data_IF_914558695829
#
_entry.id   IF_914558695829
#
_cell.length_a   1.000
_cell.length_b   1.000
_cell.length_c   1.000
_cell.angle_alpha   90.00
_cell.angle_beta   90.00
_cell.angle_gamma   90.00
#
_symmetry.space_group_name_H-M   'P 1'
#
loop_
_entity.id
_entity.type
_entity.pdbx_description
1 polymer ?
#
# COMPACT_ATOMS: atom_id res chain seq x y z
N UNK A 1 10.65 -22.21 21.44
CA UNK A 1 11.55 -23.45 20.71
C UNK A 1 11.41 -22.12 19.05
N UNK A 2 13.11 -21.65 19.09
CA UNK A 2 13.05 -21.06 18.07
C UNK A 2 12.83 -21.18 16.45
N UNK A 3 11.80 -20.93 15.70
CA UNK A 3 11.10 -21.34 14.56
C UNK A 3 12.12 -20.58 13.52
N UNK A 4 12.89 -21.21 13.29
CA UNK A 4 14.22 -21.37 12.17
C UNK A 4 13.53 -21.38 10.89
N UNK A 5 13.92 -20.57 10.05
CA UNK A 5 12.76 -21.07 8.39
C UNK A 5 13.01 -22.09 8.18
N UNK A 6 12.55 -23.36 7.95
CA UNK A 6 12.43 -24.10 6.46
C UNK A 6 11.71 -23.73 5.60
N UNK A 7 11.55 -24.47 4.55
CA UNK A 7 10.89 -24.42 3.11
C UNK A 7 9.57 -24.91 4.20
N UNK A 8 9.27 -25.45 4.78
CA UNK A 8 8.51 -26.30 5.46
C UNK A 8 6.98 -24.88 5.64
N UNK A 9 7.37 -23.67 5.91
CA UNK A 9 7.30 -22.66 6.84
C UNK A 9 6.53 -22.26 5.32
N UNK A 10 7.23 -21.79 4.42
CA UNK A 10 6.41 -21.33 3.50
C UNK A 10 5.65 -21.81 2.53
N UNK A 11 5.50 -23.10 2.47
CA UNK A 11 4.25 -24.15 2.08
C UNK A 11 3.14 -23.96 3.28
N UNK A 12 3.63 -23.45 4.43
CA UNK A 12 2.77 -23.80 5.66
C UNK A 12 1.55 -22.12 5.16
N UNK A 13 2.19 -21.46 5.42
CA UNK A 13 1.82 -19.93 4.26
C UNK A 13 1.20 -19.89 3.18
N UNK A 14 1.68 -20.16 2.30
CA UNK A 14 1.13 -20.37 0.96
C UNK A 14 -0.20 -21.34 1.13
N UNK A 15 -0.56 -22.49 1.70
CA UNK A 15 -1.75 -23.28 2.01
C UNK A 15 -2.69 -22.50 2.90
N UNK A 16 -1.96 -21.64 4.03
CA UNK A 16 -3.05 -21.08 4.96
C UNK A 16 -3.52 -20.09 4.20
N UNK A 17 -3.17 -18.96 2.80
CA UNK A 17 -3.34 -17.75 2.69
C UNK A 17 -4.11 -18.19 1.47
N UNK A 18 -4.07 -19.82 0.64
CA UNK A 18 -4.76 -20.47 -0.12
C UNK A 18 -6.49 -20.41 0.83
N UNK A 19 -6.22 -20.93 1.84
CA UNK A 19 -6.95 -21.14 2.85
C UNK A 19 -8.18 -19.63 2.56
N UNK A 20 -7.70 -19.04 3.33
CA UNK A 20 -8.01 -17.59 3.66
C UNK A 20 -8.72 -17.18 1.92
N UNK A 21 -8.22 -17.17 1.42
CA UNK A 21 -8.80 -16.88 0.15
C UNK A 21 -9.66 -16.77 -0.39
N UNK A 22 -9.69 -18.23 -0.09
CA UNK A 22 -11.13 -18.99 -0.57
C UNK A 22 -12.14 -18.40 0.26
N UNK A 23 -12.28 -18.93 1.72
CA UNK A 23 -12.93 -18.45 2.35
C UNK A 23 -13.73 -17.17 2.49
N UNK A 24 -12.76 -15.94 2.45
CA UNK A 24 -13.28 -15.03 2.10
C UNK A 24 -13.91 -14.44 0.92
N UNK A 25 -13.88 -15.36 -0.57
CA UNK A 25 -14.57 -15.49 -1.65
C UNK A 25 -15.82 -15.94 -1.14
N UNK A 26 -15.89 -17.07 -0.38
CA UNK A 26 -17.28 -17.58 -0.39
C UNK A 26 -18.01 -17.30 0.70
N UNK A 27 -17.72 -16.00 1.89
CA UNK A 27 -18.35 -15.80 2.80
C UNK A 27 -18.59 -14.08 2.39
N UNK A 28 -18.24 -13.48 1.39
CA UNK A 28 -18.88 -12.15 1.51
C UNK A 28 -18.23 -11.59 0.04
N UNK A 29 -17.72 -12.28 -0.89
CA UNK A 29 -17.46 -12.19 -2.91
C UNK A 29 -17.84 -10.97 -3.13
N UNK A 30 -18.99 -9.53 -2.64
CA UNK A 30 -18.68 -8.26 -3.13
C UNK A 30 -18.62 -7.42 -2.31
N UNK A 31 -18.22 -6.98 -1.36
CA UNK A 31 -17.71 -5.99 -0.46
C UNK A 31 -16.55 -5.97 -1.24
N UNK A 32 -15.62 -4.39 -0.82
CA UNK A 32 -14.71 -3.84 -1.77
C UNK A 32 -13.56 -4.01 -0.89
N UNK A 33 -13.90 -3.87 0.34
CA UNK A 33 -12.39 -4.57 1.30
C UNK A 33 -12.31 -5.53 1.26
N UNK A 34 -13.26 -6.54 1.38
CA UNK A 34 -13.21 -8.02 1.17
C UNK A 34 -12.50 -8.67 -0.03
N UNK A 35 -12.52 -8.14 -1.21
CA UNK A 35 -12.16 -8.02 -2.47
C UNK A 35 -10.56 -7.74 -2.83
N UNK A 36 -10.47 -6.78 -1.75
CA UNK A 36 -9.13 -5.69 -1.76
C UNK A 36 -8.36 -6.63 -1.27
N UNK A 37 -9.02 -7.07 0.09
CA UNK A 37 -7.89 -8.25 0.89
C UNK A 37 -7.95 -9.47 0.22
N UNK A 38 -8.79 -10.37 -0.66
CA UNK A 38 -8.33 -11.55 -1.83
C UNK A 38 -7.29 -11.19 -2.80
N UNK A 39 -7.44 -9.97 -3.34
CA UNK A 39 -6.16 -9.32 -4.15
C UNK A 39 -5.40 -9.69 -3.61
N UNK A 40 -5.15 -8.82 -2.43
CA UNK A 40 -3.62 -9.27 -1.33
C UNK A 40 -2.75 -10.13 -1.26
N UNK A 41 -4.08 -11.12 -1.15
CA UNK A 41 -3.92 -12.69 -0.27
C UNK A 41 -3.41 -13.32 -1.87
N UNK A 42 -3.73 -13.28 -2.92
CA UNK A 42 -3.61 -13.78 -4.06
C UNK A 42 -2.35 -13.06 -4.39
N UNK A 43 -1.20 -11.93 -4.43
CA UNK A 43 -0.46 -11.44 -4.64
C UNK A 43 0.43 -11.84 -3.91
N UNK A 44 0.55 -12.07 -2.58
CA UNK A 44 1.36 -12.68 -1.59
C UNK A 44 1.85 -14.35 -1.75
N UNK A 45 0.77 -14.99 -2.09
CA UNK A 45 0.64 -16.32 -2.62
C UNK A 45 1.83 -16.71 -3.59
N UNK A 46 1.37 -15.47 -4.93
CA UNK A 46 2.52 -15.76 -5.76
C UNK A 46 3.76 -14.91 -5.24
N UNK A 47 3.95 -14.00 -4.55
CA UNK A 47 5.37 -13.60 -4.53
C UNK A 47 6.26 -14.75 -3.39
N UNK A 48 5.31 -15.07 -2.32
CA UNK A 48 5.90 -16.59 -1.70
C UNK A 48 6.01 -17.82 -2.40
N UNK A 49 5.46 -18.28 -3.14
CA UNK A 49 5.67 -19.37 -4.59
C UNK A 49 6.87 -18.41 -5.43
N UNK A 50 6.78 -17.54 -5.57
CA UNK A 50 8.48 -16.87 -6.33
C UNK A 50 9.24 -17.59 -5.99
N UNK A 51 9.42 -16.59 -4.10
CA UNK A 51 10.69 -16.78 -3.24
C UNK A 51 10.85 -18.42 -3.25
N UNK A 52 9.97 -19.06 -2.94
CA UNK A 52 10.06 -20.64 -2.94
C UNK A 52 10.99 -21.78 -4.11
N UNK A 53 10.24 -20.93 -5.31
CA UNK A 53 11.27 -21.31 -6.38
C UNK A 53 12.80 -20.62 -6.40
N UNK A 54 12.56 -19.76 -6.50
CA UNK A 54 14.04 -18.91 -6.98
C UNK A 54 14.86 -19.01 -5.46
N UNK A 55 14.50 -18.69 -4.60
CA UNK A 55 15.60 -19.60 -3.30
C UNK A 55 16.42 -20.50 -2.98
N UNK A 56 15.84 -21.34 -4.10
CA UNK A 56 16.83 -22.76 -3.84
C UNK A 56 18.17 -22.73 -4.15
N UNK A 57 18.45 -21.75 -5.07
CA UNK A 57 19.52 -21.41 -5.99
C UNK A 57 20.61 -20.94 -5.22
N UNK A 58 20.30 -20.07 -4.32
CA UNK A 58 20.99 -18.84 -3.61
C UNK A 58 21.56 -18.88 -2.57
N UNK A 59 22.90 -18.47 -2.61
CA UNK A 59 23.52 -18.40 -1.59
C UNK A 59 23.02 -18.00 0.02
N UNK A 60 23.79 -18.86 1.10
CA UNK A 60 22.84 -19.03 2.47
C UNK A 60 22.45 -17.05 3.04
N UNK A 61 24.09 -16.49 2.74
CA UNK A 61 24.39 -15.07 3.00
C UNK A 61 22.89 -14.16 2.47
N UNK A 62 22.54 -14.22 1.37
CA UNK A 62 21.63 -13.53 0.36
C UNK A 62 19.87 -13.63 0.83
N UNK A 63 19.76 -14.91 1.70
CA UNK A 63 18.71 -15.16 2.23
C UNK A 63 18.59 -14.55 3.48
N UNK A 64 19.16 -13.73 4.00
CA UNK A 64 18.83 -13.27 5.64
C UNK A 64 17.70 -12.47 5.78
N UNK A 65 17.87 -11.31 4.81
CA UNK A 65 16.97 -10.07 4.48
C UNK A 65 15.74 -10.92 4.51
N UNK A 66 15.45 -11.87 3.51
CA UNK A 66 13.99 -12.26 2.67
C UNK A 66 13.63 -12.92 3.85
N UNK A 67 14.76 -13.56 4.62
CA UNK A 67 14.02 -14.58 5.95
C UNK A 67 13.20 -13.58 7.02
N UNK A 68 14.22 -12.48 7.50
CA UNK A 68 13.84 -11.59 8.46
C UNK A 68 12.16 -10.75 7.46
N UNK A 69 12.14 -10.59 6.48
CA UNK A 69 10.91 -10.65 6.07
C UNK A 69 9.73 -11.41 5.66
N UNK A 70 9.80 -12.91 5.60
CA UNK A 70 8.69 -13.62 5.59
C UNK A 70 8.70 -14.10 7.54
N UNK A 71 9.60 -13.67 8.34
CA UNK A 71 9.30 -13.40 9.55
C UNK A 71 8.17 -12.67 10.10
N UNK A 72 8.20 -11.50 9.67
CA UNK A 72 7.45 -10.29 9.45
C UNK A 72 6.21 -10.67 9.13
N UNK A 73 6.14 -10.79 7.91
CA UNK A 73 4.77 -11.52 7.18
C UNK A 73 3.91 -12.63 7.88
N UNK A 74 4.94 -13.79 8.62
CA UNK A 74 4.28 -14.65 9.36
C UNK A 74 3.99 -14.51 11.16
N UNK A 75 4.42 -13.30 11.10
CA UNK A 75 3.80 -12.39 12.24
C UNK A 75 2.39 -12.03 11.96
N UNK A 76 2.41 -10.97 10.45
CA UNK A 76 1.16 -10.25 10.15
C UNK A 76 0.18 -11.35 10.20
N UNK A 77 0.44 -12.57 9.44
CA UNK A 77 -0.90 -13.66 9.22
C UNK A 77 -0.99 -14.16 10.25
N UNK A 78 -0.04 -14.81 11.38
CA UNK A 78 -0.28 -15.23 12.99
C UNK A 78 -1.25 -14.20 13.58
N UNK A 79 -1.04 -12.69 13.58
CA UNK A 79 -1.92 -12.27 14.80
C UNK A 79 -3.47 -11.69 13.82
N UNK A 80 -3.58 -11.81 12.75
CA UNK A 80 -4.81 -11.92 11.85
C UNK A 80 -5.70 -13.16 12.42
N UNK A 81 -4.74 -14.36 12.38
CA UNK A 81 -5.11 -15.65 12.68
C UNK A 81 -5.97 -16.06 13.88
N UNK A 82 -5.43 -15.31 15.10
CA UNK A 82 -5.29 -14.85 16.15
C UNK A 82 -6.47 -13.79 16.60
N UNK A 83 -6.71 -13.40 15.60
CA UNK A 83 -7.72 -12.03 15.78
C UNK A 83 -9.28 -12.45 15.05
N UNK A 84 -9.10 -13.61 14.36
CA UNK A 84 -10.19 -13.83 13.79
C UNK A 84 -10.85 -15.37 14.66
N UNK A 85 -9.68 -16.27 15.42
CA UNK A 85 -9.79 -17.42 16.26
C UNK A 85 -10.62 -16.66 17.76
N UNK A 86 -10.08 -15.30 17.97
CA UNK A 86 -11.08 -14.76 19.02
C UNK A 86 -12.58 -14.76 18.81
N UNK A 87 -12.79 -14.59 17.44
CA UNK A 87 -14.32 -14.61 17.09
C UNK A 87 -14.59 -16.49 16.98
N UNK A 88 -13.56 -17.00 16.76
CA UNK A 88 -14.10 -18.92 17.25
C UNK A 88 -14.58 -18.96 18.06
N UNK A 89 -14.10 -18.21 19.49
CA UNK A 89 -14.46 -18.76 20.62
C UNK A 89 -16.07 -18.09 21.25
N UNK A 90 -16.45 -16.79 20.50
CA UNK A 90 -17.54 -16.30 20.78
C UNK A 90 -18.46 -17.26 20.02
N UNK A 91 -18.25 -17.89 18.55
CA UNK A 91 -18.71 -18.71 17.55
C UNK A 91 -19.32 -20.09 18.73
N UNK A 92 -18.08 -20.84 19.00
CA UNK A 92 -18.31 -22.11 19.65
C UNK A 92 -19.61 -22.38 20.81
N UNK A 93 -19.78 -21.09 21.33
CA UNK A 93 -20.78 -20.92 21.97
C UNK A 93 -22.33 -20.49 21.65
N UNK A 94 -22.04 -20.48 20.00
CA UNK A 94 -23.74 -20.43 19.86
C UNK A 94 -24.02 -21.42 17.97
N UNK A 95 -22.46 -22.02 17.69
CA UNK A 95 -22.92 -22.51 16.89
C UNK A 95 -21.58 -23.55 16.18
N UNK A 96 -21.59 -24.78 16.72
CA UNK A 96 -20.51 -25.66 16.02
C UNK A 96 -20.10 -26.23 15.00
N UNK A 97 -21.27 -25.69 14.07
CA UNK A 97 -21.16 -26.27 12.57
C UNK A 97 -20.34 -25.06 11.77
N UNK A 98 -20.21 -24.12 11.92
CA UNK A 98 -19.69 -23.06 11.03
C UNK A 98 -17.65 -23.22 11.39
N UNK A 99 -17.25 -23.58 10.22
CA UNK A 99 -15.80 -23.61 9.88
C UNK A 99 -15.42 -22.32 9.96
N UNK A 100 -14.17 -22.32 9.00
CA UNK A 100 -13.43 -20.33 8.90
C UNK A 100 -14.92 -19.37 7.93
N UNK A 101 -15.61 -20.40 7.37
CA UNK A 101 -16.46 -19.78 6.90
C UNK A 101 -17.63 -18.84 7.53
N UNK A 102 -17.96 -19.48 8.70
CA UNK A 102 -18.93 -19.33 9.36
C UNK A 102 -18.38 -18.05 10.21
N UNK A 103 -17.17 -18.39 10.86
CA UNK A 103 -16.15 -17.37 11.28
C UNK A 103 -16.23 -15.91 10.43
N UNK A 104 -16.16 -16.05 9.27
CA UNK A 104 -15.90 -14.90 8.35
C UNK A 104 -17.30 -14.58 8.17
N UNK A 105 -18.25 -14.84 8.17
CA UNK A 105 -19.39 -14.07 7.99
C UNK A 105 -20.29 -13.68 9.05
N UNK A 106 -19.47 -14.03 10.36
CA UNK A 106 -19.63 -12.94 11.90
C UNK A 106 -18.94 -12.10 11.74
N UNK A 107 -17.28 -12.07 11.39
CA UNK A 107 -16.61 -11.21 11.08
C UNK A 107 -17.38 -10.17 10.11
N UNK A 108 -17.75 -10.53 9.23
CA UNK A 108 -18.23 -9.54 8.34
C UNK A 108 -19.59 -8.68 9.16
N UNK A 109 -20.41 -9.32 10.10
CA UNK A 109 -21.30 -8.95 10.80
C UNK A 109 -20.86 -8.18 12.25
N UNK A 110 -19.74 -8.43 12.58
CA UNK A 110 -18.97 -7.95 13.78
C UNK A 110 -17.67 -7.05 14.10
N UNK A 111 -16.56 -7.67 12.97
CA UNK A 111 -15.72 -6.69 12.57
C UNK A 111 -15.61 -5.80 11.97
N UNK A 112 -15.24 -4.98 12.37
CA UNK A 112 -15.56 -3.54 11.84
C UNK A 112 -14.34 -3.75 10.78
N UNK A 113 -15.24 -2.70 9.80
CA UNK A 113 -13.78 -2.50 8.28
C UNK A 113 -12.91 -2.05 9.12
N UNK A 114 -12.41 -1.37 10.06
CA UNK A 114 -11.32 -0.92 10.49
C UNK A 114 -10.07 -2.01 10.70
N UNK A 115 -9.99 -3.46 11.43
CA UNK A 115 -9.57 -4.70 11.38
C UNK A 115 -9.25 -4.99 10.46
N UNK A 116 -9.90 -5.21 9.17
CA UNK A 116 -9.68 -5.43 7.80
C UNK A 116 -8.65 -4.69 6.88
N UNK A 117 -8.89 -3.39 7.01
CA UNK A 117 -8.04 -2.23 6.21
C UNK A 117 -6.96 -2.08 6.93
N UNK A 118 -6.96 -2.31 8.40
CA UNK A 118 -5.55 -2.44 9.01
C UNK A 118 -4.66 -3.86 9.02
N UNK A 119 -5.43 -4.42 8.58
CA UNK A 119 -5.06 -6.00 8.34
C UNK A 119 -4.44 -5.96 6.57
N UNK A 120 -5.05 -5.45 5.73
CA UNK A 120 -4.80 -5.38 4.70
C UNK A 120 -3.57 -4.59 4.44
N UNK A 121 -3.66 -3.41 5.05
CA UNK A 121 -2.08 -2.15 5.12
C UNK A 121 -0.96 -2.81 5.63
N UNK A 122 -0.93 -3.63 6.52
CA UNK A 122 0.38 -4.46 7.31
C UNK A 122 0.23 -5.22 6.03
N UNK A 123 -0.36 -6.55 5.38
CA UNK A 123 -0.13 -7.13 4.12
C UNK A 123 0.49 -6.10 2.88
N UNK A 124 0.03 -5.42 2.45
CA UNK A 124 0.60 -4.34 1.50
C UNK A 124 2.42 -4.24 2.25
N UNK A 125 2.35 -4.08 3.06
CA UNK A 125 3.86 -3.69 3.52
C UNK A 125 4.51 -4.89 3.50
N UNK A 126 3.76 -6.13 3.89
CA UNK A 126 4.68 -7.33 3.91
C UNK A 126 5.04 -7.63 2.55
N UNK A 127 3.62 -7.59 1.95
CA UNK A 127 4.38 -8.07 -0.08
C UNK A 127 5.32 -7.18 -0.61
N UNK A 128 5.44 -5.83 -0.30
CA UNK A 128 6.44 -5.02 -1.29
C UNK A 128 7.25 -5.37 -0.57
N UNK A 129 8.07 -5.44 1.04
CA UNK A 129 8.93 -5.84 1.37
C UNK A 129 9.73 -6.78 0.94
N UNK A 130 8.62 -8.21 0.88
CA UNK A 130 9.16 -9.01 0.26
C UNK A 130 9.68 -8.77 -1.30
N UNK A 131 8.83 -8.62 -2.17
CA UNK A 131 8.86 -8.12 -3.27
C UNK A 131 10.37 -7.53 -3.36
N UNK A 132 10.57 -6.65 -2.62
CA UNK A 132 11.98 -5.68 -2.45
C UNK A 132 13.35 -6.14 -2.40
N UNK A 133 13.13 -7.28 -1.58
CA UNK A 133 13.92 -8.34 -0.95
C UNK A 133 14.54 -9.33 -2.07
N UNK A 134 13.10 -9.95 -2.61
CA UNK A 134 13.81 -10.51 -3.90
C UNK A 134 14.42 -10.08 -5.14
N UNK A 135 13.50 -8.91 -5.08
CA UNK A 135 14.34 -8.61 -6.89
C UNK A 135 15.62 -7.61 -6.41
N UNK A 136 16.04 -7.64 -5.10
CA UNK A 136 17.13 -7.25 -4.58
C UNK A 136 18.29 -8.08 -4.83
N UNK A 137 18.00 -9.41 -4.00
CA UNK A 137 18.36 -10.98 -4.55
C UNK A 137 18.88 -11.20 -5.66
N UNK A 138 18.04 -11.23 -6.57
CA UNK A 138 17.85 -11.57 -8.19
C UNK A 138 18.75 -11.02 -8.94
N UNK A 139 18.99 -9.46 -8.42
CA UNK A 139 19.70 -8.29 -9.12
C UNK A 139 21.63 -8.27 -8.75
N UNK A 140 21.51 -8.92 -7.26
CA UNK A 140 22.98 -9.13 -6.78
C UNK A 140 23.28 -10.78 -7.37
N UNK A 141 22.42 -11.79 -7.75
CA UNK A 141 23.04 -12.71 -8.46
C UNK A 141 22.74 -12.54 -9.94
N UNK A 142 22.63 -11.79 -10.65
CA UNK A 142 22.58 -11.77 -12.10
C UNK A 142 24.16 -12.05 -12.01
N UNK A 143 24.52 -13.14 -13.47
CA UNK A 143 25.92 -13.39 -13.59
C UNK A 143 26.48 -11.73 -13.43
N UNK A 144 27.95 -11.93 -12.98
CA UNK A 144 28.49 -10.78 -13.83
C UNK A 144 28.90 -10.97 -15.14
N UNK A 145 28.28 -10.76 -15.78
CA UNK A 145 28.00 -11.75 -17.32
C UNK A 145 28.90 -10.82 -18.14
N UNK A 146 30.31 -11.21 -18.64
CA UNK A 146 31.09 -10.20 -19.59
C UNK A 146 31.52 -9.26 -18.15
N UNK A 147 32.65 -9.26 -18.44
CA UNK A 147 33.94 -8.63 -18.10
C UNK A 147 33.42 -7.51 -18.90
N UNK A 148 33.55 -6.03 -19.07
CA UNK A 148 33.24 -4.77 -20.03
C UNK A 148 34.46 -4.83 -20.61
N UNK A 149 35.83 -5.57 -20.53
CA UNK A 149 36.91 -6.24 -21.48
C UNK A 149 36.24 -7.44 -22.23
N UNK A 150 36.17 -7.93 -21.50
CA UNK A 150 35.42 -9.12 -22.85
C UNK A 150 34.33 -8.97 -23.71
N UNK A 151 32.84 -8.00 -23.67
CA UNK A 151 32.30 -7.41 -24.23
C UNK A 151 33.08 -6.32 -25.17
N UNK A 152 34.08 -5.44 -24.92
CA UNK A 152 34.79 -4.68 -25.66
C UNK A 152 35.90 -5.34 -26.30
N UNK A 153 36.08 -6.44 -26.05
CA UNK A 153 37.08 -7.40 -27.10
C UNK A 153 36.03 -7.65 -28.55
N UNK A 154 35.35 -8.09 -28.07
CA UNK A 154 33.71 -8.62 -29.18
C UNK A 154 33.92 -7.16 -30.24
N UNK A 155 33.26 -6.34 -29.43
CA UNK A 155 32.90 -4.90 -29.65
C UNK A 155 34.07 -4.55 -30.63
N UNK A 156 35.78 -4.34 -30.70
CA UNK A 156 36.54 -4.39 -31.10
C UNK A 156 36.39 -5.00 -32.90
N UNK A 157 35.70 -6.44 -32.60
CA UNK A 157 35.74 -7.48 -34.17
C UNK A 157 34.82 -7.40 -35.15
N UNK A 158 33.76 -6.69 -35.14
CA UNK A 158 32.70 -6.92 -35.88
C UNK A 158 31.65 -5.75 -36.31
N UNK A 159 31.48 -5.74 -37.55
CA UNK A 159 30.66 -4.73 -38.08
C UNK A 159 28.99 -5.10 -37.61
N UNK A 160 28.38 -4.10 -36.53
CA UNK A 160 27.61 -4.34 -36.42
C UNK A 160 26.47 -3.26 -36.71
N UNK A 161 24.88 -3.98 -36.81
CA UNK A 161 23.78 -2.84 -37.10
C UNK A 161 23.02 -2.26 -36.02
N UNK A 162 22.15 -2.01 -36.76
CA UNK A 162 21.33 -0.49 -35.12
C UNK A 162 20.95 -1.40 -34.24
N UNK A 163 20.04 -2.67 -34.44
CA UNK A 163 19.60 -3.26 -33.41
C UNK A 163 20.37 -3.53 -32.59
N UNK A 164 21.80 -4.18 -33.00
CA UNK A 164 22.84 -4.25 -31.64
C UNK A 164 22.75 -3.09 -30.64
N UNK A 165 23.09 -1.82 -31.22
CA UNK A 165 23.27 -0.49 -30.52
C UNK A 165 22.34 -0.31 -29.81
N UNK A 166 20.90 -0.79 -29.62
CA UNK A 166 19.61 -0.70 -29.43
C UNK A 166 19.69 -1.95 -27.99
N UNK A 167 20.68 -2.90 -27.97
CA UNK A 167 20.64 -3.80 -27.25
C UNK A 167 21.63 -3.49 -26.16
N UNK A 168 22.24 -3.05 -26.75
CA UNK A 168 23.39 -2.61 -25.61
C UNK A 168 22.84 -1.62 -24.61
N UNK A 169 22.18 -0.73 -25.65
CA UNK A 169 21.92 0.66 -24.42
C UNK A 169 20.71 0.00 -23.47
N UNK A 170 19.79 -1.10 -23.86
CA UNK A 170 19.53 -1.86 -23.02
C UNK A 170 20.02 -2.88 -21.77
N UNK A 171 21.00 -3.25 -22.28
CA UNK A 171 21.78 -4.10 -21.65
C UNK A 171 22.57 -2.87 -20.50
N UNK A 172 22.73 -2.17 -20.93
CA UNK A 172 23.85 -1.04 -20.24
C UNK A 172 23.05 -0.59 -18.82
N UNK A 173 21.93 0.16 -19.51
CA UNK A 173 20.38 0.74 -18.74
C UNK A 173 20.47 -0.61 -17.56
N UNK A 174 20.34 -1.72 -17.95
CA UNK A 174 19.51 -2.53 -16.89
C UNK A 174 21.18 -2.94 -16.24
N UNK A 175 22.20 -3.08 -16.39
CA UNK A 175 23.43 -2.98 -15.56
C UNK A 175 23.75 -2.13 -14.34
N UNK A 176 23.43 -0.98 -15.19
CA UNK A 176 23.12 0.23 -14.03
C UNK A 176 22.09 0.19 -13.20
N UNK A 177 20.86 -0.04 -13.60
CA UNK A 177 19.99 -0.22 -12.88
C UNK A 177 19.88 -1.59 -11.45
N UNK A 178 20.55 -2.53 -12.36
CA UNK A 178 20.78 -3.80 -11.15
C UNK A 178 22.49 -3.30 -10.53
N UNK A 179 23.08 -2.74 -10.67
CA UNK A 179 24.18 -1.88 -9.93
C UNK A 179 23.74 -0.65 -8.85
N UNK A 180 22.80 -0.27 -9.13
CA UNK A 180 22.37 1.02 -8.30
C UNK A 180 21.10 -0.08 -7.53
N UNK A 181 20.37 -0.70 -7.62
CA UNK A 181 19.78 -1.34 -6.79
C UNK A 181 20.41 -2.12 -5.92
N UNK A 182 21.44 -2.76 -6.41
CA UNK A 182 22.44 -3.44 -5.14
C UNK A 182 23.35 -2.33 -4.51
N UNK A 183 23.95 -1.32 -4.99
CA UNK A 183 24.00 -0.04 -4.10
C UNK A 183 22.74 -0.10 -3.26
N UNK A 184 21.81 0.39 -3.65
CA UNK A 184 20.74 0.93 -2.69
C UNK A 184 20.39 -0.84 -1.79
N UNK A 185 20.68 -1.30 -2.28
CA UNK A 185 20.51 -2.89 -0.85
C UNK A 185 21.54 -3.13 0.27
N UNK A 186 23.16 -2.71 -0.21
CA UNK A 186 23.54 -2.52 0.23
C UNK A 186 23.64 -1.36 1.13
N UNK A 187 23.50 -0.18 0.91
CA UNK A 187 23.17 1.13 2.03
C UNK A 187 21.56 0.78 2.51
N UNK A 188 20.77 -0.29 2.09
CA UNK A 188 19.62 -0.66 3.16
C UNK A 188 19.97 -1.34 4.45
N UNK A 189 21.36 -2.58 3.70
CA UNK A 189 21.80 -3.03 4.96
C UNK A 189 22.73 -2.06 6.29
N UNK A 190 22.98 -1.01 5.75
CA UNK A 190 23.93 0.06 6.50
C UNK A 190 23.31 1.14 7.32
N UNK A 191 22.39 1.30 6.69
CA UNK A 191 21.26 2.42 7.07
C UNK A 191 21.28 2.32 8.48
N UNK A 192 21.46 3.36 9.22
CA UNK A 192 21.48 3.16 10.80
C UNK A 192 19.95 3.03 10.69
N UNK A 193 18.96 2.12 12.05
CA UNK A 193 17.78 2.52 12.11
C UNK A 193 17.43 3.66 12.78
N UNK A 194 18.23 4.39 12.62
CA UNK A 194 17.23 5.97 12.83
C UNK A 194 16.80 6.71 12.12
N UNK A 195 16.78 6.41 10.83
CA UNK A 195 15.89 6.83 10.02
C UNK A 195 14.12 6.25 10.48
N UNK A 196 13.98 6.47 12.02
CA UNK A 196 12.32 5.83 12.44
C UNK A 196 11.90 7.32 11.27
N UNK A 197 11.48 7.01 10.22
CA UNK A 197 10.48 7.99 9.28
C UNK A 197 9.18 7.21 10.16
N UNK A 198 9.11 8.87 10.89
CA UNK A 198 7.44 8.85 11.55
C UNK A 198 6.60 8.23 10.92
N UNK A 199 5.77 6.98 11.21
CA UNK A 199 4.58 6.97 10.06
C UNK A 199 3.61 7.95 9.18
N UNK A 200 3.75 7.65 8.18
CA UNK A 200 3.27 8.89 7.09
C UNK A 200 1.93 9.24 7.76
N UNK A 201 1.29 10.57 7.01
CA UNK A 201 0.48 10.99 7.31
C UNK A 201 -0.60 10.70 6.12
N UNK A 202 -1.90 9.97 5.91
CA UNK A 202 -2.48 9.67 5.24
C UNK A 202 -3.39 10.94 4.84
N UNK A 203 -3.82 11.48 3.85
CA UNK A 203 -4.26 12.49 3.40
C UNK A 203 -5.27 11.73 2.42
N UNK A 204 -6.52 12.13 2.18
CA UNK A 204 -7.61 11.86 1.47
C UNK A 204 -7.69 13.60 1.01
N UNK A 205 -7.81 13.54 -0.11
CA UNK A 205 -8.37 15.26 -0.90
C UNK A 205 -9.69 15.41 -1.07
N UNK A 206 -10.13 16.76 -1.54
CA UNK A 206 -11.35 16.83 -1.58
C UNK A 206 -12.06 15.82 -3.28
N UNK A 207 -10.87 15.23 -3.83
CA UNK A 207 -11.39 14.83 -5.39
C UNK A 207 -11.38 13.02 -4.48
N UNK A 208 -10.98 12.15 -2.73
CA UNK A 208 -11.01 11.14 -2.65
C UNK A 208 -9.69 10.76 -3.15
N UNK A 209 -8.89 11.32 -3.33
CA UNK A 209 -7.69 10.53 -3.75
C UNK A 209 -6.76 10.73 -2.71
N UNK A 210 -6.06 9.69 -2.40
CA UNK A 210 -5.33 9.04 -0.81
C UNK A 210 -3.35 9.90 -1.48
N UNK A 211 -3.31 10.19 -0.59
CA UNK A 211 -1.72 11.19 -0.96
C UNK A 211 -0.94 10.67 0.40
N UNK A 212 0.14 10.28 0.86
CA UNK A 212 0.97 9.94 1.88
C UNK A 212 2.14 11.18 2.02
N UNK A 213 2.36 11.62 3.23
CA UNK A 213 3.10 12.24 2.92
C UNK A 213 4.05 12.07 4.51
N UNK A 214 5.19 12.46 4.70
CA UNK A 214 6.20 12.82 6.08
C UNK A 214 5.64 14.08 6.66
N UNK A 215 5.45 14.29 8.42
CA UNK A 215 5.19 15.45 9.23
C UNK A 215 7.14 16.12 8.85
N UNK A 216 8.17 15.54 8.48
CA UNK A 216 9.07 16.15 8.47
C UNK A 216 9.02 17.07 7.34
N UNK A 217 8.81 16.44 6.30
CA UNK A 217 8.27 16.99 4.91
C UNK A 217 7.45 18.41 5.10
N UNK A 218 6.81 18.32 5.55
CA UNK A 218 5.39 19.00 5.67
C UNK A 218 5.38 20.39 7.33
N UNK A 219 6.37 21.14 7.62
CA UNK A 219 6.35 21.50 8.76
C UNK A 219 5.23 23.00 9.47
N UNK A 220 4.69 22.96 8.31
CA UNK A 220 4.20 24.90 8.02
C UNK A 220 2.64 24.86 6.82
N UNK A 221 1.82 25.59 7.14
CA UNK A 221 0.42 25.48 6.27
C UNK A 221 0.53 26.04 5.22
N UNK A 222 2.11 26.82 5.36
CA UNK A 222 2.01 27.59 4.08
C UNK A 222 2.57 26.13 3.01
N UNK A 223 3.66 25.30 3.42
CA UNK A 223 4.30 24.03 2.76
C UNK A 223 3.11 23.45 2.35
N UNK A 224 2.23 22.94 3.13
CA UNK A 224 0.86 21.78 2.89
C UNK A 224 0.04 22.89 1.89
N UNK A 225 0.13 24.01 1.83
CA UNK A 225 -1.02 24.51 0.78
C UNK A 225 -0.10 24.49 -0.54
N UNK A 226 1.05 24.72 -0.83
CA UNK A 226 1.97 24.76 -1.67
C UNK A 226 1.97 23.34 -2.29
N UNK A 227 2.07 22.24 -1.55
CA UNK A 227 1.80 20.48 -1.66
C UNK A 227 0.05 20.29 -2.27
N UNK A 228 -0.67 21.03 -1.94
CA UNK A 228 -1.99 21.13 -2.55
C UNK A 228 -2.16 21.55 -3.17
N UNK A 229 -1.48 22.71 -3.93
CA UNK A 229 -1.64 23.78 -5.25
C UNK A 229 -0.98 22.49 -6.08
N UNK A 230 0.13 21.82 -6.04
CA UNK A 230 0.81 20.77 -6.92
C UNK A 230 -0.40 19.37 -6.78
N UNK A 231 -1.24 19.13 -6.15
CA UNK A 231 -2.24 17.95 -6.53
C UNK A 231 -3.68 18.46 -7.16
N UNK A 232 -3.71 19.79 -7.32
CA UNK A 232 -4.78 20.26 -7.97
C UNK A 232 -4.34 21.14 -8.82
N UNK A 233 -3.98 21.07 -10.14
CA UNK A 233 -3.40 21.95 -11.27
C UNK A 233 -4.38 22.03 -11.95
N UNK A 234 -5.50 21.62 -11.99
CA UNK A 234 -6.78 21.77 -13.04
C UNK A 234 -7.65 22.30 -12.09
N UNK A 235 -8.94 21.54 -11.88
CA UNK A 235 -10.19 21.40 -10.90
C UNK A 235 -9.88 21.33 -9.79
N UNK A 236 -9.99 22.46 -9.01
CA UNK A 236 -9.87 22.81 -7.52
C UNK A 236 -8.78 23.64 -7.65
N UNK A 237 -7.87 24.44 -8.46
CA UNK A 237 -6.85 24.88 -7.68
C UNK A 237 -6.97 26.28 -7.47
N UNK A 238 -8.27 26.94 -7.83
CA UNK A 238 -8.49 28.27 -7.36
C UNK A 238 -8.64 28.44 -6.28
N UNK A 239 -9.70 27.05 -5.75
CA UNK A 239 -9.78 26.74 -4.28
C UNK A 239 -9.12 26.79 -3.14
N UNK A 240 -8.34 25.89 -3.73
CA UNK A 240 -6.83 25.88 -2.71
C UNK A 240 -6.06 27.02 -2.68
N UNK A 241 -5.82 28.15 -4.14
CA UNK A 241 -5.37 28.76 -4.04
C UNK A 241 -5.47 30.20 -2.86
N UNK A 242 -7.10 30.43 -2.87
CA UNK A 242 -8.01 31.09 -1.77
C UNK A 242 -8.56 30.88 -0.68
N UNK A 243 -7.82 29.56 -0.44
CA UNK A 243 -8.45 29.18 0.91
C UNK A 243 -9.10 28.60 1.22
N UNK A 244 -10.35 28.49 0.12
CA UNK A 244 -11.24 27.88 0.22
C UNK A 244 -11.58 25.93 0.53
N UNK A 245 -11.38 25.51 1.20
CA UNK A 245 -10.85 24.31 1.96
C UNK A 245 -10.84 24.34 3.24
N UNK A 246 -11.77 23.07 3.79
CA UNK A 246 -11.67 23.01 5.12
C UNK A 246 -10.51 21.38 4.99
N UNK A 247 -9.90 21.13 6.70
CA UNK A 247 -9.16 19.34 6.59
C UNK A 247 -9.92 19.31 7.87
N UNK A 248 -9.85 17.72 8.34
CA UNK A 248 -10.87 17.12 8.98
C UNK A 248 -9.95 15.96 9.37
N UNK A 249 -9.48 15.51 11.09
CA UNK A 249 -8.95 14.45 11.35
C UNK A 249 -9.67 13.63 11.06
N UNK A 250 -9.90 12.13 11.09
CA UNK A 250 -10.78 11.28 11.16
C UNK A 250 -10.95 11.37 12.59
N UNK A 251 -12.28 10.97 12.98
CA UNK A 251 -12.74 10.58 14.52
C UNK A 251 -13.01 12.12 15.27
N UNK A 252 -12.20 13.12 14.82
CA UNK A 252 -12.29 14.34 15.34
C UNK A 252 -13.59 15.06 14.81
N UNK A 253 -14.68 16.13 15.42
CA UNK A 253 -15.50 16.40 15.45
C UNK A 253 -15.27 17.87 14.22
N UNK A 254 -14.13 18.52 14.82
CA UNK A 254 -13.75 19.86 14.25
C UNK A 254 -12.40 19.92 13.24
N UNK A 255 -12.63 20.94 12.46
CA UNK A 255 -11.79 20.87 11.58
C UNK A 255 -10.66 21.53 12.04
N UNK A 256 -9.65 21.24 11.11
CA UNK A 256 -8.14 21.77 11.57
C UNK A 256 -7.95 23.18 11.64
N UNK A 257 -7.50 24.11 12.35
CA UNK A 257 -7.38 25.25 12.78
C UNK A 257 -5.84 25.53 12.31
N UNK A 258 -6.08 26.66 11.01
CA UNK A 258 -4.88 26.86 10.22
C UNK A 258 -4.40 27.61 11.03
N UNK A 259 -4.88 28.69 11.56
CA UNK A 259 -4.13 29.83 12.69
C UNK A 259 -3.26 29.25 13.97
N UNK A 260 -3.71 28.01 14.48
CA UNK A 260 -2.35 27.11 14.89
C UNK A 260 -1.62 26.76 14.49
N UNK A 261 -0.15 26.40 15.54
CA UNK A 261 0.65 25.45 15.28
C UNK A 261 0.56 24.58 14.67
N UNK A 262 1.02 23.86 13.18
CA UNK A 262 1.12 22.91 12.76
C UNK A 262 0.76 21.69 13.44
N UNK A 263 1.99 21.51 14.30
CA UNK A 263 1.86 19.80 15.29
C UNK A 263 1.10 19.60 15.80
N UNK A 264 0.31 20.91 16.26
CA UNK A 264 -1.00 20.49 17.25
C UNK A 264 -1.78 19.89 16.43
N UNK A 265 -2.41 19.97 15.27
CA UNK A 265 -3.28 19.32 14.69
C UNK A 265 -2.90 18.15 13.30
N UNK A 266 -1.46 18.09 12.67
CA UNK A 266 -1.60 17.04 12.12
C UNK A 266 -0.43 16.15 13.38
N UNK A 267 -0.21 14.82 12.99
CA UNK A 267 0.34 14.24 14.18
C UNK A 267 0.93 12.75 12.87
N UNK A 268 2.40 12.16 13.32
CA UNK A 268 2.29 10.71 12.48
C UNK A 268 1.62 10.00 12.67
N UNK A 269 1.14 9.55 11.32
CA UNK A 269 -0.04 8.55 10.98
C UNK A 269 -1.24 9.18 11.21
N UNK A 270 -1.44 10.58 11.26
CA UNK A 270 -2.79 10.68 11.31
C UNK A 270 -3.42 10.69 10.17
N UNK A 271 -4.68 10.32 9.58
CA UNK A 271 -6.00 10.37 8.65
C UNK A 271 -6.76 11.55 8.82
N UNK A 272 -6.38 12.07 7.50
CA UNK A 272 -7.18 13.14 6.89
C UNK A 272 -7.98 13.38 5.83
N UNK A 273 -9.08 14.34 6.14
CA UNK A 273 -10.17 14.53 5.32
C UNK A 273 -9.96 15.77 4.50
N UNK A 274 -10.06 16.25 3.42
CA UNK A 274 -10.24 17.54 2.74
C UNK A 274 -11.62 17.81 2.27
N UNK A 275 -12.01 18.83 2.03
CA UNK A 275 -13.52 19.16 1.36
C UNK A 275 -12.83 20.55 0.98
N UNK A 276 -14.03 20.59 0.29
CA UNK A 276 -13.96 22.20 -0.52
C UNK A 276 -15.05 23.29 -0.14
N UNK A 277 -14.82 24.43 0.79
CA UNK A 277 -15.91 25.26 0.96
C UNK A 277 -16.69 25.83 -0.09
N UNK A 278 -17.77 25.83 0.02
CA UNK A 278 -18.78 26.45 -1.23
C UNK A 278 -19.89 27.82 -0.45
N UNK A 279 -20.06 28.88 -1.04
CA UNK A 279 -20.84 29.83 -0.06
C UNK A 279 -22.34 29.17 -0.66
N UNK A 280 -22.90 29.55 -0.11
CA UNK A 280 -24.32 28.95 -0.11
C UNK A 280 -25.32 29.49 -1.14
N UNK A 281 -24.42 31.16 -1.78
CA UNK A 281 -24.88 31.93 -2.99
C UNK A 281 -24.43 31.74 -3.72
N UNK A 282 -23.80 30.61 -4.03
CA UNK A 282 -23.80 29.87 -5.41
C UNK A 282 -25.25 29.16 -5.94
N UNK A 283 -26.37 30.45 -5.93
CA UNK A 283 -27.59 29.37 -6.21
C UNK A 283 -27.14 29.17 -7.78
N UNK A 284 -26.60 27.70 -8.34
CA UNK A 284 -27.18 26.48 -8.86
C UNK A 284 -28.53 26.78 -8.76
N UNK A 285 -29.27 27.16 -9.25
CA UNK A 285 -30.86 26.71 -9.44
C UNK A 285 -30.57 25.22 -9.81
N UNK A 286 -31.35 24.82 -8.74
CA UNK A 286 -30.97 23.22 -9.23
C UNK A 286 -32.57 22.93 -10.12
N UNK A 287 -32.79 22.80 -11.33
CA UNK A 287 -32.97 22.38 -12.61
C UNK A 287 -33.32 21.07 -12.71
N UNK A 288 -34.29 20.23 -12.24
CA UNK A 288 -34.22 18.97 -12.60
C UNK A 288 -34.15 18.77 -14.16
N UNK A 289 -32.83 17.91 -14.86
CA UNK A 289 -32.76 17.85 -16.19
C UNK A 289 -33.46 17.14 -17.00
N UNK A 290 -34.83 16.84 -16.59
CA UNK A 290 -35.63 16.44 -17.57
C UNK A 290 -37.26 16.24 -17.91
N UNK A 291 -37.55 17.59 -16.84
CA UNK A 291 -38.32 18.41 -17.04
C UNK A 291 -37.89 19.63 -16.89
N UNK A 292 -36.61 20.36 -16.07
CA UNK A 292 -36.25 22.12 -15.85
C UNK A 292 -37.15 22.97 -14.93
N UNK A 293 -38.05 21.95 -14.30
CA UNK A 293 -38.58 22.22 -13.28
C UNK A 293 -37.95 22.82 -11.94
N UNK A 294 -37.99 23.76 -11.61
CA UNK A 294 -37.38 24.52 -10.54
C UNK A 294 -37.19 23.53 -8.83
N UNK A 295 -36.77 23.80 -8.19
CA UNK A 295 -36.72 23.29 -6.84
C UNK A 295 -36.55 24.27 -6.07
N UNK A 296 -37.50 24.73 -5.37
CA UNK A 296 -37.17 25.81 -4.23
C UNK A 296 -36.95 25.67 -2.79
N UNK A 297 -35.90 23.87 -2.50
CA UNK A 297 -35.54 23.27 -1.26
C UNK A 297 -34.27 23.99 -1.13
N UNK A 298 -34.31 24.32 0.04
CA UNK A 298 -33.47 24.98 0.62
C UNK A 298 -31.91 24.47 0.94
N UNK A 299 -31.00 24.87 0.65
CA UNK A 299 -29.64 23.91 0.62
C UNK A 299 -29.30 23.47 1.96
N UNK A 300 -29.60 21.93 2.07
CA UNK A 300 -29.25 20.99 3.46
C UNK A 300 -29.94 20.14 3.48
N UNK A 301 -31.43 19.53 2.38
CA UNK A 301 -32.03 19.02 2.13
C UNK A 301 -31.92 17.47 1.10
N UNK A 302 -31.56 16.30 1.61
CA UNK A 302 -31.13 15.21 0.81
C UNK A 302 -32.50 15.32 0.19
N UNK A 303 -32.86 15.67 -1.23
CA UNK A 303 -33.14 15.70 -2.32
C UNK A 303 -33.51 14.06 -2.93
N UNK A 304 -34.25 13.08 -2.42
CA UNK A 304 -34.32 11.76 -2.86
C UNK A 304 -35.30 12.23 -4.30
N UNK A 305 -34.32 11.27 -5.60
CA UNK A 305 -35.13 11.55 -6.47
C UNK A 305 -35.85 9.89 -6.52
#
# INVERSE_FOLDING_TARGET
MSLSFGLGDIDTAIKWTKTLAKALREAGGSRAEYQHLIRRLDILQSTLNLIADRSRGLPREDRKGLKKALGHCKKSLGAFNKGIQKFHNYLKRNDPRGGLRGILKQVQSQAEAQNIQDFSQRLDDDIKVLQLHLQAMLLSNLPQQESEQEFARRYSEQDYTPCEYHQRAIWNTQMEIANTARACHVQHRQLPCQIHRLPPIIFIDAQNKISHFHIENITTFPALKNFLECQFPDVGLVKVKRGEFAIRRRGEPTDVDMSSPFHEWFVPGGEYNMSFVFDAEEEHTATCPSCHARTDAAPGDETQW
#
